data_IF_711436259844
#
_entry.id   IF_711436259844
#
_cell.length_a   1.000
_cell.length_b   1.000
_cell.length_c   1.000
_cell.angle_alpha   90.00
_cell.angle_beta   90.00
_cell.angle_gamma   90.00
#
_symmetry.space_group_name_H-M   'P 1'
#
loop_
_entity.id
_entity.type
_entity.pdbx_description
1 polymer ?
#
# COMPACT_ATOMS: atom_id res chain seq x y z
N UNK A 1 -6.68 3.66 30.75
CA UNK A 1 -7.20 4.51 29.96
C UNK A 1 -7.30 5.55 30.12
N UNK A 2 -7.90 6.64 31.12
CA UNK A 2 -8.20 7.92 31.36
C UNK A 2 -6.54 8.69 31.27
N UNK A 3 -5.45 7.42 32.02
CA UNK A 3 -3.98 8.47 31.67
C UNK A 3 -3.60 8.46 30.24
N UNK A 4 -4.43 8.21 29.57
CA UNK A 4 -3.61 7.92 28.13
C UNK A 4 -4.41 8.24 27.06
N UNK A 5 -5.63 9.52 27.10
CA UNK A 5 -5.86 10.38 26.48
C UNK A 5 -6.60 11.46 27.57
N UNK A 6 -6.61 12.51 26.86
CA UNK A 6 -6.80 13.81 27.64
C UNK A 6 -8.63 14.71 27.88
N UNK A 7 -8.94 13.12 27.14
CA UNK A 7 -10.85 13.61 26.98
C UNK A 7 -11.09 12.30 27.99
N UNK A 8 -12.79 13.03 28.22
CA UNK A 8 -13.47 11.85 29.24
C UNK A 8 -13.42 10.70 28.82
N UNK A 9 -13.16 9.18 29.35
CA UNK A 9 -13.13 8.00 29.24
C UNK A 9 -15.08 7.69 29.23
N UNK A 10 -15.74 7.42 28.52
CA UNK A 10 -16.96 7.40 28.41
C UNK A 10 -17.25 5.15 29.18
N UNK A 11 -17.45 4.92 30.26
CA UNK A 11 -17.86 3.99 30.57
C UNK A 11 -19.01 3.20 30.72
N UNK A 12 -20.21 4.27 30.89
CA UNK A 12 -21.23 3.80 30.91
C UNK A 12 -22.43 5.19 29.73
N UNK A 13 -23.58 5.07 29.48
CA UNK A 13 -24.32 6.07 28.75
C UNK A 13 -25.55 6.38 29.49
N UNK A 14 -25.16 7.93 29.73
CA UNK A 14 -25.99 8.54 31.12
C UNK A 14 -26.88 9.46 30.27
N UNK A 15 -27.84 10.44 30.93
CA UNK A 15 -28.92 11.08 30.20
C UNK A 15 -28.41 12.29 29.23
N UNK A 16 -26.98 12.08 29.26
CA UNK A 16 -26.69 12.94 27.90
C UNK A 16 -26.18 12.75 27.00
N UNK A 17 -27.01 11.14 26.72
CA UNK A 17 -26.84 10.40 25.13
C UNK A 17 -25.32 10.89 24.82
N UNK A 18 -24.61 10.36 25.43
CA UNK A 18 -22.53 10.16 24.94
C UNK A 18 -22.61 9.76 23.55
N UNK A 19 -23.29 8.56 23.42
CA UNK A 19 -23.40 8.20 22.21
C UNK A 19 -23.64 8.92 20.86
N UNK A 20 -24.77 9.79 20.87
CA UNK A 20 -25.07 10.65 20.42
C UNK A 20 -24.02 11.83 19.83
N UNK A 21 -23.30 12.14 20.78
CA UNK A 21 -22.05 13.61 20.98
C UNK A 21 -21.39 12.53 20.48
N UNK A 22 -20.59 11.86 20.18
CA UNK A 22 -19.65 11.06 20.02
C UNK A 22 -20.15 11.03 18.39
N UNK A 23 -21.24 9.87 18.24
CA UNK A 23 -21.11 9.49 16.78
C UNK A 23 -22.46 9.24 16.09
N UNK A 24 -23.43 10.53 16.60
CA UNK A 24 -24.46 10.52 15.81
C UNK A 24 -23.94 11.82 14.70
N UNK A 25 -24.92 11.80 13.95
CA UNK A 25 -24.80 13.02 12.69
C UNK A 25 -24.16 14.14 13.13
N UNK A 26 -24.10 14.64 13.60
CA UNK A 26 -23.79 16.07 14.61
C UNK A 26 -22.59 15.79 15.63
N UNK A 27 -22.24 14.39 15.65
CA UNK A 27 -21.11 13.68 16.41
C UNK A 27 -19.81 14.57 15.89
N UNK A 28 -18.81 14.55 16.71
CA UNK A 28 -17.51 15.22 16.71
C UNK A 28 -16.49 14.06 15.86
N UNK A 29 -16.85 12.74 15.99
CA UNK A 29 -15.72 10.94 15.26
C UNK A 29 -15.93 11.71 14.09
N UNK A 30 -15.06 11.52 13.37
CA UNK A 30 -14.75 10.65 12.08
C UNK A 30 -15.04 9.45 11.70
N UNK A 31 -13.92 8.49 12.67
CA UNK A 31 -14.61 7.46 12.71
C UNK A 31 -14.39 6.93 14.07
N UNK A 32 -15.33 5.28 14.48
CA UNK A 32 -15.05 4.89 15.48
C UNK A 32 -14.48 3.57 15.19
N UNK A 33 -13.33 3.23 15.73
CA UNK A 33 -12.91 2.57 16.06
C UNK A 33 -13.15 1.12 17.22
N UNK A 34 -13.29 0.09 16.81
CA UNK A 34 -13.24 -1.12 18.14
C UNK A 34 -12.15 -1.76 17.79
N UNK A 35 -11.31 -1.46 18.64
CA UNK A 35 -9.98 -2.37 19.06
C UNK A 35 -9.68 -2.72 20.47
N UNK A 36 -9.80 -3.91 20.56
CA UNK A 36 -10.23 -5.18 20.64
C UNK A 36 -11.67 -5.50 20.19
N UNK A 37 -12.02 -6.14 18.76
CA UNK A 37 -13.23 -6.35 18.78
C UNK A 37 -13.01 -7.75 19.20
N UNK A 38 -14.10 -8.26 20.17
CA UNK A 38 -14.47 -9.64 20.19
C UNK A 38 -15.61 -9.94 19.49
N UNK A 39 -15.85 -11.83 19.78
CA UNK A 39 -16.92 -12.04 18.99
C UNK A 39 -18.21 -11.78 19.92
N UNK A 40 -18.52 -11.27 21.21
CA UNK A 40 -19.54 -10.74 21.57
C UNK A 40 -19.39 -9.82 21.36
N UNK A 41 -18.53 -8.72 20.94
CA UNK A 41 -18.97 -7.26 20.59
C UNK A 41 -19.30 -7.25 18.61
N UNK A 42 -18.70 -7.69 18.36
CA UNK A 42 -19.15 -8.26 16.46
C UNK A 42 -20.51 -8.61 16.44
N UNK A 43 -20.93 -9.52 16.91
CA UNK A 43 -22.08 -10.73 17.28
C UNK A 43 -23.26 -9.64 17.58
N UNK A 44 -22.86 -8.74 18.25
CA UNK A 44 -24.02 -8.13 19.35
C UNK A 44 -24.17 -6.59 18.24
N UNK A 45 -23.19 -5.90 17.54
CA UNK A 45 -23.57 -5.15 16.71
C UNK A 45 -23.78 -5.64 15.54
N UNK A 46 -23.92 -6.94 14.78
CA UNK A 46 -24.10 -7.30 14.19
C UNK A 46 -25.82 -7.47 14.06
N UNK A 47 -26.21 -7.93 15.12
CA UNK A 47 -27.85 -8.28 15.74
C UNK A 47 -28.66 -6.63 16.26
N UNK A 48 -27.49 -5.68 16.13
CA UNK A 48 -28.28 -4.00 16.49
C UNK A 48 -28.89 -4.33 18.17
N UNK A 49 -27.78 -4.59 19.22
CA UNK A 49 -27.76 -5.23 20.30
C UNK A 49 -27.04 -4.17 21.06
N UNK A 50 -27.36 -3.13 21.82
CA UNK A 50 -26.85 -1.73 21.77
C UNK A 50 -26.94 -1.96 23.71
N UNK A 51 -26.39 -2.88 24.09
CA UNK A 51 -26.47 -2.87 26.28
C UNK A 51 -25.38 -2.78 26.62
N UNK A 52 -24.59 -1.59 25.61
CA UNK A 52 -22.98 -1.34 26.53
C UNK A 52 -22.67 -0.30 26.07
N UNK A 53 -21.96 0.88 25.92
CA UNK A 53 -21.61 2.14 25.46
C UNK A 53 -20.56 2.14 24.20
N UNK A 54 -20.15 0.91 24.34
CA UNK A 54 -19.25 0.25 22.87
C UNK A 54 -20.22 0.03 22.00
N UNK A 55 -20.96 -1.06 22.11
CA UNK A 55 -22.33 -1.53 20.87
C UNK A 55 -23.60 0.16 21.19
N UNK A 56 -23.81 0.37 21.59
CA UNK A 56 -24.40 1.93 21.37
C UNK A 56 -24.12 2.72 20.49
N UNK A 57 -22.65 3.22 20.92
CA UNK A 57 -22.01 3.64 19.94
C UNK A 57 -21.54 3.35 18.62
N UNK A 58 -21.52 2.20 18.14
CA UNK A 58 -21.77 1.46 16.69
C UNK A 58 -22.84 1.37 16.07
N UNK A 59 -23.71 1.16 17.22
CA UNK A 59 -25.56 1.13 16.19
C UNK A 59 -25.55 2.93 16.06
N UNK A 60 -24.95 3.47 17.00
CA UNK A 60 -25.42 5.37 16.43
C UNK A 60 -24.23 5.68 15.25
N UNK A 61 -23.27 4.96 15.03
CA UNK A 61 -22.48 5.39 14.05
C UNK A 61 -23.05 5.17 12.52
N UNK A 62 -23.06 3.64 12.56
CA UNK A 62 -23.92 2.90 11.18
C UNK A 62 -25.06 3.59 11.11
N UNK A 63 -25.58 4.09 12.01
CA UNK A 63 -26.82 4.77 11.62
C UNK A 63 -26.99 6.49 11.58
N UNK A 64 -25.61 6.82 11.69
CA UNK A 64 -25.22 8.28 11.18
C UNK A 64 -24.15 8.27 9.77
N UNK A 65 -23.80 7.05 9.37
CA UNK A 65 -22.63 6.90 8.20
C UNK A 65 -21.31 7.11 9.11
N UNK A 66 -21.15 6.97 10.21
CA UNK A 66 -19.97 7.33 10.52
C UNK A 66 -19.23 6.13 10.57
N UNK A 67 -18.11 6.20 9.97
CA UNK A 67 -16.88 4.96 9.22
C UNK A 67 -16.60 4.28 10.73
N UNK A 68 -17.05 2.64 10.39
CA UNK A 68 -17.06 2.08 11.66
C UNK A 68 -15.17 1.30 11.14
N UNK A 69 -14.36 0.89 11.90
CA UNK A 69 -13.40 0.40 11.86
C UNK A 69 -12.96 -0.84 12.83
N UNK A 70 -12.95 -2.38 12.63
CA UNK A 70 -12.99 -3.39 13.64
C UNK A 70 -11.94 -3.79 13.54
N UNK A 71 -11.14 -4.14 14.73
CA UNK A 71 -9.95 -5.23 14.77
C UNK A 71 -9.77 -6.45 15.65
N UNK A 72 -10.45 -7.70 15.06
CA UNK A 72 -11.27 -8.39 15.38
C UNK A 72 -9.94 -9.42 16.86
N UNK A 73 -9.83 -9.71 18.05
CA UNK A 73 -9.79 -10.64 18.57
C UNK A 73 -9.74 -11.03 19.28
N UNK A 74 -9.69 -12.67 19.25
CA UNK A 74 -10.37 -14.02 20.20
C UNK A 74 -9.69 -14.94 19.53
N UNK A 75 -10.00 -16.37 20.94
CA UNK A 75 -9.62 -17.84 19.72
C UNK A 75 -10.20 -18.09 18.72
N UNK A 76 -9.42 -18.61 18.41
CA UNK A 76 -9.31 -19.19 16.70
C UNK A 76 -10.82 -20.22 17.04
N UNK A 77 -11.04 -20.88 17.83
CA UNK A 77 -12.33 -21.67 17.54
C UNK A 77 -13.78 -21.11 17.64
N UNK A 78 -13.53 -19.49 18.49
CA UNK A 78 -14.64 -18.59 18.28
C UNK A 78 -14.81 -17.82 16.79
N UNK A 79 -13.15 -17.61 16.36
CA UNK A 79 -13.22 -16.99 14.93
C UNK A 79 -13.82 -17.72 13.81
N UNK A 80 -13.55 -19.02 14.34
CA UNK A 80 -14.56 -19.86 12.74
C UNK A 80 -15.89 -20.59 13.11
N UNK A 81 -16.06 -20.12 14.26
CA UNK A 81 -17.81 -20.69 14.33
C UNK A 81 -18.84 -19.58 13.36
N UNK A 82 -19.37 -20.11 12.77
CA UNK A 82 -20.57 -20.15 11.83
C UNK A 82 -21.17 -18.44 12.12
N UNK A 83 -21.60 -18.70 13.36
CA UNK A 83 -22.76 -17.64 13.78
C UNK A 83 -21.44 -15.96 13.95
N UNK A 84 -20.21 -16.26 14.05
CA UNK A 84 -19.31 -15.19 14.08
C UNK A 84 -18.91 -14.83 12.80
N UNK A 85 -18.64 -15.33 12.08
CA UNK A 85 -18.10 -15.49 10.16
C UNK A 85 -19.68 -14.66 9.72
N UNK A 86 -21.03 -15.38 9.97
CA UNK A 86 -21.50 -14.78 9.83
C UNK A 86 -22.34 -13.35 9.96
N UNK A 87 -21.66 -13.06 11.13
CA UNK A 87 -22.03 -11.19 11.79
C UNK A 87 -20.67 -10.83 11.13
N UNK A 88 -19.47 -11.04 10.84
CA UNK A 88 -18.58 -10.28 10.40
C UNK A 88 -19.06 -9.88 8.83
N UNK A 89 -19.06 -11.21 8.48
CA UNK A 89 -19.90 -11.10 6.57
C UNK A 89 -21.14 -9.81 6.54
N UNK A 90 -21.83 -9.96 7.66
CA UNK A 90 -22.83 -8.96 7.85
C UNK A 90 -22.11 -7.69 8.02
N UNK A 91 -21.72 -7.24 8.88
CA UNK A 91 -20.98 -6.01 9.10
C UNK A 91 -20.54 -5.38 8.13
N UNK A 92 -19.82 -6.40 7.34
CA UNK A 92 -19.07 -5.84 6.32
C UNK A 92 -19.53 -5.78 5.10
N UNK A 93 -20.78 -5.84 4.87
CA UNK A 93 -21.95 -5.73 3.88
C UNK A 93 -22.33 -4.56 4.18
N UNK A 94 -22.72 -4.19 5.40
CA UNK A 94 -23.16 -2.36 5.93
C UNK A 94 -21.64 -1.47 6.34
N UNK A 95 -20.82 -1.79 5.33
CA UNK A 95 -19.52 -1.03 5.26
C UNK A 95 -18.62 -0.81 6.44
N UNK A 96 -18.65 -1.77 7.06
CA UNK A 96 -17.53 -1.71 8.57
C UNK A 96 -16.30 -2.42 7.85
N UNK A 97 -15.46 -1.66 8.04
CA UNK A 97 -13.56 -2.20 8.00
C UNK A 97 -13.37 -2.90 8.95
N UNK A 98 -12.31 -3.77 8.35
CA UNK A 98 -11.58 -4.87 9.21
C UNK A 98 -10.27 -4.54 9.35
N UNK A 99 -9.56 -4.75 9.95
CA UNK A 99 -8.45 -4.69 10.17
C UNK A 99 -8.13 -6.23 10.74
N UNK A 100 -7.98 -7.04 9.71
CA UNK A 100 -7.77 -8.66 9.52
C UNK A 100 -6.83 -9.57 10.78
N UNK A 101 -7.45 -10.27 11.67
CA UNK A 101 -6.54 -10.56 12.52
C UNK A 101 -5.52 -11.59 12.43
N UNK A 102 -4.27 -11.61 13.16
CA UNK A 102 -3.12 -12.80 12.55
C UNK A 102 -3.47 -13.82 13.63
N UNK A 103 -3.53 -15.28 12.15
CA UNK A 103 -3.65 -16.06 13.10
C UNK A 103 -2.26 -16.80 13.51
N UNK A 104 -2.33 -17.13 14.61
CA UNK A 104 -1.08 -17.53 15.39
C UNK A 104 -1.62 -18.40 16.77
N UNK A 105 -0.83 -19.47 16.86
CA UNK A 105 -0.62 -20.07 18.39
C UNK A 105 -2.14 -20.70 18.62
N UNK A 106 -2.83 -20.58 17.90
CA UNK A 106 -4.44 -20.74 17.55
C UNK A 106 -5.67 -19.74 18.00
N UNK A 107 -5.00 -18.60 18.24
CA UNK A 107 -5.28 -17.58 18.24
C UNK A 107 -5.69 -16.29 16.74
N UNK A 108 -6.48 -15.53 16.95
CA UNK A 108 -6.93 -14.71 16.25
C UNK A 108 -6.13 -13.60 16.87
N UNK A 109 -4.81 -12.69 16.56
CA UNK A 109 -4.54 -12.31 17.49
C UNK A 109 -4.96 -10.86 17.08
N UNK A 110 -4.68 -9.52 17.79
CA UNK A 110 -5.45 -8.57 16.98
C UNK A 110 -3.89 -8.40 15.91
N UNK A 111 -4.77 -7.62 14.81
CA UNK A 111 -3.76 -6.69 13.88
C UNK A 111 -2.62 -6.30 14.60
N UNK A 112 -2.01 -6.12 13.71
CA UNK A 112 -0.47 -5.27 13.81
C UNK A 112 -0.92 -3.70 13.98
N UNK A 113 -0.63 -2.74 14.74
CA UNK A 113 -0.66 -1.54 15.04
C UNK A 113 -0.59 -1.22 13.68
N UNK A 114 0.06 -0.86 12.67
CA UNK A 114 0.39 -0.35 11.55
C UNK A 114 -0.72 -0.37 10.45
N UNK A 115 -1.60 -2.11 10.60
CA UNK A 115 -2.66 -2.82 9.74
C UNK A 115 -3.86 -2.15 10.07
N UNK A 116 -4.27 -1.98 11.58
CA UNK A 116 -5.01 -1.11 12.25
C UNK A 116 -5.52 -0.04 11.81
N UNK A 117 -4.14 0.95 11.71
CA UNK A 117 -3.89 2.82 11.46
C UNK A 117 -4.01 3.05 10.04
N UNK A 118 -3.55 1.53 9.29
CA UNK A 118 -4.09 1.79 7.70
C UNK A 118 -5.60 1.84 7.56
N UNK A 119 -6.00 1.30 8.38
CA UNK A 119 -7.71 0.57 7.74
C UNK A 119 -8.64 1.57 8.15
N UNK A 120 -7.94 2.59 9.37
CA UNK A 120 -7.92 3.59 9.76
C UNK A 120 -7.99 5.17 9.21
N UNK A 121 -7.17 5.32 8.70
CA UNK A 121 -6.45 5.80 7.38
C UNK A 121 -7.41 5.83 6.08
N UNK A 122 -7.39 4.52 5.51
CA UNK A 122 -8.67 4.33 4.61
C UNK A 122 -9.92 4.62 4.61
N UNK A 123 -10.64 4.55 5.52
CA UNK A 123 -11.84 4.55 6.25
C UNK A 123 -12.20 6.62 6.61
N UNK A 124 -10.99 7.38 6.39
CA UNK A 124 -10.88 8.37 6.84
C UNK A 124 -10.90 9.43 5.59
N UNK A 125 -9.80 9.30 4.45
CA UNK A 125 -9.26 9.58 3.62
C UNK A 125 -10.28 9.54 2.64
N UNK A 126 -10.14 10.52 1.58
CA UNK A 126 -11.01 10.07 0.11
C UNK A 126 -11.03 9.45 -0.64
N UNK A 127 -11.83 8.77 -1.27
CA UNK A 127 -11.15 7.57 -1.61
C UNK A 127 -11.38 7.89 -3.69
N UNK A 128 -10.26 8.85 -3.79
CA UNK A 128 -10.07 9.03 -5.04
C UNK A 128 -9.76 8.64 -5.92
N UNK A 129 -9.55 7.05 -5.55
CA UNK A 129 -8.80 5.96 -6.48
C UNK A 129 -10.07 4.38 -6.58
N UNK A 130 -10.83 4.86 -6.11
CA UNK A 130 -12.31 3.84 -6.00
C UNK A 130 -12.36 3.16 -7.15
N UNK A 131 -12.31 2.13 -7.31
CA UNK A 131 -12.26 1.40 -9.03
C UNK A 131 -11.03 1.08 -9.35
N UNK A 132 -10.33 1.91 -8.88
CA UNK A 132 -8.96 1.31 -9.88
C UNK A 132 -8.04 0.57 -9.02
N UNK A 133 -7.38 0.03 -10.58
CA UNK A 133 -6.55 -1.27 -10.15
C UNK A 133 -5.01 -0.76 -10.67
N UNK A 134 -4.16 -0.71 -9.49
CA UNK A 134 -2.48 0.01 -9.79
C UNK A 134 -1.60 -1.41 -9.13
N UNK A 135 -0.87 -2.00 -10.36
CA UNK A 135 0.46 -2.21 -10.46
C UNK A 135 1.23 -1.72 -9.85
N UNK A 136 1.96 -1.82 -8.64
CA UNK A 136 3.23 -1.59 -8.03
C UNK A 136 4.45 -2.74 -7.64
N UNK A 137 5.60 -1.93 -8.45
CA UNK A 137 7.18 -2.64 -8.18
C UNK A 137 8.10 -2.23 -7.03
N UNK A 138 8.58 -3.16 -6.13
CA UNK A 138 8.92 -2.90 -4.63
C UNK A 138 10.11 -3.38 -4.46
N UNK A 139 11.31 -3.17 -3.69
CA UNK A 139 12.68 -3.77 -3.35
C UNK A 139 13.50 -3.48 -4.37
N UNK A 140 14.14 -4.61 -4.72
CA UNK A 140 15.19 -5.29 -5.70
C UNK A 140 15.68 -5.97 -6.02
N UNK A 141 16.01 -6.75 -7.33
CA UNK A 141 15.85 -7.86 -8.03
C UNK A 141 17.33 -8.34 -7.85
N UNK A 142 16.82 -10.06 -7.73
CA UNK A 142 18.35 -10.80 -7.16
C UNK A 142 18.59 -11.33 -8.29
N UNK A 143 19.68 -11.09 -8.60
CA UNK A 143 19.98 -11.72 -10.00
C UNK A 143 21.16 -12.80 -9.69
N UNK A 144 20.83 -14.39 -10.24
CA UNK A 144 21.16 -15.24 -9.52
C UNK A 144 22.34 -15.88 -9.65
N UNK A 145 23.69 -16.19 -9.51
CA UNK A 145 24.73 -16.83 -9.93
C UNK A 145 25.40 -17.67 -9.53
N UNK A 146 25.19 -18.30 -8.20
CA UNK A 146 24.77 -20.01 -8.37
C UNK A 146 23.50 -20.13 -7.41
N UNK A 147 23.13 -21.27 -6.47
CA UNK A 147 22.29 -21.62 -5.41
C UNK A 147 22.90 -20.79 -4.00
N UNK A 148 23.48 -19.98 -4.08
CA UNK A 148 24.03 -19.46 -2.92
C UNK A 148 24.27 -17.79 -3.28
N UNK A 149 24.54 -17.89 -4.16
CA UNK A 149 25.29 -16.39 -4.46
C UNK A 149 24.11 -15.35 -5.83
N UNK A 150 23.79 -14.09 -5.01
CA UNK A 150 23.28 -13.36 -6.08
C UNK A 150 23.99 -12.03 -6.10
N UNK A 151 23.68 -11.44 -7.65
CA UNK A 151 23.97 -9.87 -7.87
C UNK A 151 22.39 -8.97 -7.38
N UNK A 152 22.61 -8.06 -6.71
CA UNK A 152 21.46 -7.46 -6.05
C UNK A 152 21.93 -6.05 -5.89
N UNK A 153 20.82 -4.53 -5.76
CA UNK A 153 20.92 -3.25 -5.28
C UNK A 153 20.92 -3.37 -3.95
N UNK A 154 20.90 -2.38 -3.39
CA UNK A 154 20.66 -2.28 -1.56
C UNK A 154 19.31 -1.87 -1.34
N UNK A 155 18.51 -1.58 -2.50
CA UNK A 155 17.26 -1.07 -1.99
C UNK A 155 16.06 -1.91 -1.20
N UNK A 156 15.62 -1.04 0.00
CA UNK A 156 14.77 -1.68 0.73
C UNK A 156 13.54 -2.67 0.57
N UNK A 157 12.88 -1.54 -0.63
CA UNK A 157 11.63 -1.65 -0.95
C UNK A 157 10.83 -0.63 -0.20
N UNK A 158 10.95 0.28 0.77
CA UNK A 158 9.95 1.13 1.93
C UNK A 158 9.65 1.70 0.90
N UNK A 159 9.95 2.58 0.13
CA UNK A 159 9.05 3.68 -0.34
C UNK A 159 8.04 2.99 -1.56
N UNK A 160 8.19 1.86 -2.47
CA UNK A 160 7.08 1.15 -3.01
C UNK A 160 6.24 0.56 -2.32
N UNK A 161 6.82 0.01 -1.19
CA UNK A 161 5.58 -0.18 -0.07
C UNK A 161 4.94 0.74 0.38
N UNK A 162 5.06 2.13 0.73
CA UNK A 162 5.04 3.35 0.87
C UNK A 162 3.24 3.67 -0.09
N UNK A 163 4.20 3.66 -1.00
CA UNK A 163 3.08 4.10 -2.49
C UNK A 163 2.03 3.07 -2.25
N UNK A 164 2.12 1.78 -2.43
CA UNK A 164 1.25 0.91 -2.36
C UNK A 164 -0.01 0.91 -1.31
N UNK A 165 0.58 1.31 -0.25
CA UNK A 165 -0.36 1.57 0.74
C UNK A 165 -1.27 2.94 0.56
N UNK A 166 -0.26 4.08 0.25
CA UNK A 166 -1.21 5.11 0.45
C UNK A 166 -2.22 5.23 -1.21
N UNK A 167 -2.32 4.31 -1.93
CA UNK A 167 -2.96 4.21 -3.04
C UNK A 167 -4.17 3.01 -2.79
N UNK A 168 -3.69 1.93 -1.37
CA UNK A 168 -4.68 1.63 -0.84
C UNK A 168 -5.47 2.30 -0.37
N UNK A 169 -5.02 3.27 0.81
CA UNK A 169 -5.61 4.04 1.74
C UNK A 169 -6.70 5.18 0.85
N UNK A 170 -6.10 5.40 -0.34
CA UNK A 170 -7.36 6.20 -1.30
C UNK A 170 -8.14 5.25 -2.16
N UNK A 171 -8.53 4.14 -1.79
CA UNK A 171 -9.53 3.52 -2.55
C UNK A 171 -9.08 2.35 -3.75
N UNK A 172 -8.08 2.35 -4.03
CA UNK A 172 -7.15 1.32 -5.14
C UNK A 172 -7.51 0.36 -4.81
N UNK A 173 -7.25 -0.73 -5.75
CA UNK A 173 -7.08 -2.35 -5.91
C UNK A 173 -5.34 -2.01 -6.12
N UNK A 174 -5.00 -2.47 -5.07
CA UNK A 174 -3.20 -2.57 -5.54
C UNK A 174 -2.75 -4.11 -5.69
N UNK A 175 -1.71 -4.71 -6.75
CA UNK A 175 -0.90 -5.36 -6.98
C UNK A 175 0.38 -4.90 -6.45
N UNK A 176 0.90 -6.01 -5.65
CA UNK A 176 2.16 -5.37 -5.39
C UNK A 176 3.36 -5.95 -5.58
N UNK A 177 4.07 -6.33 -6.67
CA UNK A 177 5.22 -7.18 -7.38
C UNK A 177 6.51 -7.29 -6.78
N UNK A 178 6.83 -8.05 -6.01
CA UNK A 178 8.27 -7.52 -4.67
C UNK A 178 8.63 -8.54 -4.16
N UNK A 179 9.61 -8.72 -4.08
CA UNK A 179 10.77 -10.05 -3.11
C UNK A 179 10.65 -9.70 -1.45
N UNK A 180 9.14 -9.67 -1.27
CA UNK A 180 8.82 -9.31 -0.29
C UNK A 180 7.91 -10.43 0.86
N UNK A 181 7.78 -9.94 2.39
CA UNK A 181 6.23 -10.82 2.69
C UNK A 181 4.81 -10.19 1.99
N UNK A 182 4.08 -10.93 2.05
CA UNK A 182 2.33 -10.60 2.22
C UNK A 182 2.18 -9.21 2.66
N UNK A 183 1.70 -8.74 2.83
CA UNK A 183 0.81 -7.11 3.24
C UNK A 183 -0.61 -7.23 2.97
N UNK A 184 -0.99 -6.68 4.07
CA UNK A 184 -2.60 -6.73 3.96
C UNK A 184 -3.33 -5.96 2.99
N UNK A 185 -2.91 -4.65 2.49
CA UNK A 185 -3.11 -4.05 1.82
C UNK A 185 -3.18 -4.03 0.20
N UNK A 186 -2.03 -5.25 -0.36
CA UNK A 186 -2.12 -5.37 -1.68
C UNK A 186 -2.25 -6.81 -1.83
N UNK A 187 -2.48 -7.38 -3.10
CA UNK A 187 -2.48 -8.74 -4.11
C UNK A 187 -0.92 -8.86 -4.29
N UNK A 188 -0.09 -9.91 -3.60
CA UNK A 188 1.32 -9.51 -3.48
C UNK A 188 1.50 -11.07 -4.92
N UNK A 189 2.40 -10.40 -5.37
CA UNK A 189 3.06 -11.03 -6.69
C UNK A 189 4.40 -11.23 -6.08
N UNK A 190 5.03 -12.71 -5.96
CA UNK A 190 6.00 -12.91 -5.52
C UNK A 190 7.60 -13.37 -6.46
N UNK A 191 8.35 -12.54 -6.36
CA UNK A 191 9.20 -12.63 -7.67
C UNK A 191 10.59 -12.27 -7.25
N UNK A 192 11.55 -12.83 -7.81
CA UNK A 192 12.84 -12.56 -7.57
C UNK A 192 13.82 -12.01 -8.54
N UNK A 193 14.07 -12.74 -9.36
CA UNK A 193 14.46 -11.55 -11.01
C UNK A 193 14.04 -10.62 -11.32
N UNK A 194 15.09 -9.96 -12.12
CA UNK A 194 14.32 -8.85 -13.21
C UNK A 194 13.85 -9.95 -14.57
N UNK A 195 13.89 -10.73 -14.86
CA UNK A 195 12.83 -11.81 -15.47
C UNK A 195 11.10 -11.60 -15.12
N UNK A 196 11.69 -12.47 -14.03
CA UNK A 196 10.10 -12.73 -13.55
C UNK A 196 8.93 -11.63 -13.13
N UNK A 197 9.57 -10.56 -12.36
CA UNK A 197 9.28 -9.45 -12.18
C UNK A 197 8.95 -8.67 -13.92
N UNK A 198 9.63 -8.46 -14.68
CA UNK A 198 9.05 -8.17 -15.88
C UNK A 198 7.48 -8.93 -16.48
N UNK A 199 8.06 -10.03 -16.30
CA UNK A 199 6.56 -11.24 -17.23
C UNK A 199 5.61 -10.89 -15.60
N UNK A 200 5.54 -10.37 -14.25
CA UNK A 200 4.44 -10.40 -13.08
C UNK A 200 3.94 -8.85 -13.85
N UNK A 201 4.89 -8.04 -14.06
CA UNK A 201 3.84 -6.78 -14.36
C UNK A 201 3.23 -6.91 -15.63
N UNK A 202 3.83 -7.32 -16.85
CA UNK A 202 3.09 -8.19 -18.26
C UNK A 202 1.81 -8.35 -17.84
N UNK A 203 1.72 -9.32 -16.97
CA UNK A 203 0.89 -9.92 -17.08
C UNK A 203 -0.84 -9.42 -16.02
N UNK A 204 0.28 -8.64 -15.17
CA UNK A 204 -1.07 -7.97 -13.86
C UNK A 204 -1.56 -6.63 -14.99
N UNK A 205 -0.86 -6.32 -15.87
CA UNK A 205 -0.67 -4.83 -16.64
C UNK A 205 -2.31 -5.15 -17.32
N UNK A 206 -2.45 -6.22 -17.63
CA UNK A 206 -3.61 -6.37 -18.60
C UNK A 206 -4.97 -6.33 -17.95
N UNK A 207 -5.13 -5.90 -16.65
CA UNK A 207 -6.29 -5.47 -16.62
C UNK A 207 -5.83 -4.08 -15.19
N UNK A 208 -4.85 -3.60 -15.35
CA UNK A 208 -4.40 -2.25 -14.32
C UNK A 208 -5.17 -1.29 -15.34
N UNK A 209 -5.35 -0.16 -14.67
CA UNK A 209 -5.52 1.18 -14.87
C UNK A 209 -4.17 1.64 -14.55
N UNK A 210 -3.39 1.65 -14.02
CA UNK A 210 -1.41 2.70 -13.60
C UNK A 210 -0.50 0.97 -13.37
N UNK A 211 0.55 1.91 -13.82
CA UNK A 211 1.71 0.87 -13.49
C UNK A 211 2.66 1.97 -12.43
N UNK A 212 2.96 1.93 -11.21
CA UNK A 212 4.02 2.54 -10.84
C UNK A 212 5.34 1.31 -10.97
N UNK A 213 6.43 2.18 -11.29
CA UNK A 213 7.84 1.35 -11.54
C UNK A 213 8.59 1.77 -10.19
N UNK A 214 8.37 1.41 -9.01
CA UNK A 214 9.31 1.91 -7.33
C UNK A 214 10.47 0.88 -7.18
N UNK A 215 10.55 -0.46 -8.17
CA UNK A 215 11.61 -1.36 -7.42
C UNK A 215 13.00 -0.77 -7.96
N UNK A 216 14.21 -1.07 -7.44
CA UNK A 216 15.43 -1.01 -7.92
C UNK A 216 15.78 -2.09 -8.96
N UNK A 217 15.66 -2.46 -10.31
CA UNK A 217 15.41 -3.92 -11.05
C UNK A 217 17.04 -3.28 -11.51
N UNK A 218 17.62 -4.71 -11.50
CA UNK A 218 19.08 -4.61 -11.66
C UNK A 218 19.30 -4.40 -13.38
N UNK A 219 20.16 -4.10 -13.73
CA UNK A 219 20.80 -4.01 -15.18
C UNK A 219 21.15 -4.69 -16.01
N UNK A 220 21.97 -5.44 -15.13
CA UNK A 220 22.97 -6.74 -15.52
C UNK A 220 22.24 -8.06 -14.76
N UNK A 221 22.35 -8.99 -15.51
CA UNK A 221 22.09 -10.34 -14.86
C UNK A 221 23.29 -11.40 -15.56
N UNK A 222 23.53 -12.65 -15.00
CA UNK A 222 24.41 -12.88 -14.87
C UNK A 222 23.76 -15.01 -15.53
N UNK A 223 24.30 -15.72 -16.34
CA UNK A 223 24.24 -16.84 -16.34
C UNK A 223 24.57 -18.10 -15.03
N UNK A 224 23.37 -17.88 -14.56
CA UNK A 224 23.19 -18.54 -13.41
C UNK A 224 24.06 -20.10 -13.68
N UNK A 225 24.87 -20.50 -12.50
CA UNK A 225 25.50 -22.56 -12.85
C UNK A 225 24.32 -22.79 -11.70
N UNK A 226 23.79 -24.24 -12.40
CA UNK A 226 23.29 -24.87 -10.98
C UNK A 226 24.07 -25.59 -9.92
N UNK A 227 25.25 -25.18 -9.95
CA UNK A 227 25.98 -25.93 -8.67
C UNK A 227 27.26 -24.79 -7.94
N UNK A 228 26.82 -24.86 -6.66
CA UNK A 228 28.00 -24.01 -5.89
C UNK A 228 29.27 -23.47 -6.51
N UNK A 229 29.89 -22.42 -6.53
CA UNK A 229 30.91 -22.06 -7.35
C UNK A 229 31.98 -22.27 -5.68
N UNK A 230 32.83 -23.01 -6.41
CA UNK A 230 34.04 -23.69 -4.97
C UNK A 230 35.21 -22.22 -4.90
N UNK A 231 34.90 -22.09 -4.04
CA UNK A 231 36.58 -20.91 -3.25
C UNK A 231 37.90 -21.91 -3.41
N UNK A 232 38.92 -21.05 -4.00
CA UNK A 232 39.82 -21.47 -3.77
C UNK A 232 40.69 -20.75 -5.25
N UNK A 233 40.25 -20.17 -6.01
CA UNK A 233 40.40 -19.11 -7.25
C UNK A 233 40.08 -17.66 -7.43
N UNK A 234 40.31 -16.94 -8.28
CA UNK A 234 39.64 -15.38 -8.40
C UNK A 234 38.62 -16.28 -9.58
N UNK A 235 37.27 -15.42 -9.29
CA UNK A 235 35.88 -15.59 -10.33
C UNK A 235 35.87 -14.48 -10.79
N UNK A 236 35.64 -14.91 -12.17
CA UNK A 236 34.76 -13.70 -13.03
C UNK A 236 33.86 -14.44 -13.76
N UNK A 237 32.85 -13.23 -13.56
CA UNK A 237 31.86 -13.42 -13.92
C UNK A 237 31.05 -12.71 -14.91
N UNK A 238 30.41 -13.08 -15.93
CA UNK A 238 30.68 -12.38 -17.07
C UNK A 238 28.63 -11.43 -17.35
N UNK A 239 28.19 -10.48 -17.14
CA UNK A 239 27.41 -9.96 -16.84
C UNK A 239 26.67 -9.56 -18.31
N UNK A 240 25.64 -9.61 -18.57
CA UNK A 240 24.56 -9.26 -19.83
C UNK A 240 23.67 -7.79 -19.33
N UNK A 241 22.97 -7.40 -19.94
CA UNK A 241 22.21 -6.43 -20.06
C UNK A 241 20.50 -7.11 -19.38
N UNK A 242 20.13 -6.78 -18.44
CA UNK A 242 18.60 -6.87 -18.82
C UNK A 242 17.53 -6.18 -19.63
N UNK A 243 16.88 -6.66 -20.07
CA UNK A 243 15.56 -6.07 -20.53
C UNK A 243 15.01 -5.19 -19.52
N UNK A 244 14.55 -4.01 -20.13
CA UNK A 244 13.58 -2.62 -19.23
C UNK A 244 12.51 -2.42 -18.99
N UNK A 245 11.85 -3.05 -17.71
CA UNK A 245 10.56 -3.13 -17.50
C UNK A 245 9.40 -2.47 -17.86
N UNK A 246 9.80 -1.20 -18.18
CA UNK A 246 9.20 0.20 -18.49
C UNK A 246 9.01 -0.26 -19.88
N UNK A 247 9.93 0.07 -20.97
CA UNK A 247 9.49 -0.92 -22.06
C UNK A 247 9.14 -2.04 -22.81
N UNK A 248 9.37 -2.71 -21.82
CA UNK A 248 8.30 -3.85 -22.20
C UNK A 248 7.15 -4.20 -21.88
N UNK A 249 6.79 -3.06 -21.05
CA UNK A 249 5.25 -3.28 -20.48
C UNK A 249 4.74 -1.90 -21.06
N UNK A 250 5.50 -0.57 -21.57
CA UNK A 250 5.32 0.30 -22.59
C UNK A 250 4.85 -0.80 -24.19
N UNK A 251 5.57 -1.33 -24.50
CA UNK A 251 5.97 -1.96 -26.30
C UNK A 251 4.24 -3.10 -25.83
N UNK A 252 3.74 -3.74 -24.56
CA UNK A 252 2.40 -4.29 -24.72
C UNK A 252 1.31 -3.76 -24.44
N UNK A 253 1.04 -2.25 -23.95
CA UNK A 253 -0.05 -1.42 -23.25
C UNK A 253 0.47 0.03 -23.39
N UNK A 254 0.17 0.05 -24.99
CA UNK A 254 0.95 1.69 -25.64
C UNK A 254 0.43 2.97 -24.48
N UNK A 255 -0.73 2.49 -24.06
CA UNK A 255 -1.73 3.67 -23.29
C UNK A 255 -2.02 3.61 -21.96
N UNK A 256 -1.60 2.56 -21.23
CA UNK A 256 -1.10 2.51 -19.79
C UNK A 256 -0.52 3.64 -19.18
N UNK A 257 -1.19 4.58 -18.09
CA UNK A 257 -0.38 5.14 -17.57
C UNK A 257 0.88 4.69 -16.48
N UNK A 258 2.25 5.17 -16.79
CA UNK A 258 3.06 4.57 -16.23
C UNK A 258 3.59 5.71 -15.58
N UNK A 259 4.41 5.80 -13.69
CA UNK A 259 5.17 6.22 -13.41
C UNK A 259 6.22 5.54 -13.35
N UNK A 260 7.23 6.44 -13.38
CA UNK A 260 8.56 5.86 -13.04
C UNK A 260 9.34 6.35 -11.59
N UNK A 261 10.24 5.65 -11.22
CA UNK A 261 10.79 5.98 -10.13
C UNK A 261 12.61 5.77 -10.66
N UNK A 262 12.70 7.12 -10.34
CA UNK A 262 14.47 7.35 -10.78
C UNK A 262 15.38 7.71 -9.41
N UNK A 263 16.39 7.11 -9.07
CA UNK A 263 17.13 7.81 -8.31
C UNK A 263 18.36 8.17 -8.63
N UNK A 264 19.20 9.10 -8.22
CA UNK A 264 20.43 9.97 -8.65
C UNK A 264 21.18 9.88 -7.52
N UNK A 265 22.64 10.06 -7.54
CA UNK A 265 23.66 9.58 -6.73
C UNK A 265 24.00 11.33 -6.98
N UNK A 266 24.13 12.13 -7.53
CA UNK A 266 24.72 13.05 -8.22
C UNK A 266 24.23 14.24 -8.88
N UNK A 267 23.95 15.04 -8.71
CA UNK A 267 23.74 16.24 -9.52
C UNK A 267 22.73 17.40 -8.50
N UNK A 268 22.82 18.73 -9.38
CA UNK A 268 21.90 19.60 -8.85
C UNK A 268 20.35 19.41 -9.37
N UNK A 269 19.74 19.83 -8.96
CA UNK A 269 17.58 19.82 -9.36
C UNK A 269 17.46 20.43 -10.70
N UNK A 270 18.21 20.76 -11.64
CA UNK A 270 18.35 21.09 -13.01
C UNK A 270 18.95 19.55 -13.71
N UNK A 271 19.76 18.87 -13.22
CA UNK A 271 20.31 17.30 -13.87
C UNK A 271 19.21 16.26 -13.61
N UNK A 272 18.85 16.98 -11.88
CA UNK A 272 17.70 15.43 -12.23
C UNK A 272 16.04 15.61 -12.81
N UNK A 273 15.52 16.79 -12.55
CA UNK A 273 14.81 17.12 -13.69
C UNK A 273 14.97 16.69 -15.14
N UNK A 274 16.09 17.04 -15.78
CA UNK A 274 16.27 17.62 -17.28
C UNK A 274 16.37 15.20 -17.39
N UNK A 275 17.28 14.62 -16.80
CA UNK A 275 16.88 12.96 -16.59
C UNK A 275 15.56 12.30 -16.94
N UNK A 276 15.07 13.23 -15.57
CA UNK A 276 13.48 12.94 -15.61
C UNK A 276 12.88 12.60 -16.50
N UNK A 277 12.55 14.19 -17.72
CA UNK A 277 12.21 14.30 -18.70
C UNK A 277 12.56 13.74 -19.58
N UNK A 278 13.61 13.13 -19.88
CA UNK A 278 14.70 12.41 -20.59
C UNK A 278 13.48 11.09 -20.93
N UNK A 279 14.22 10.67 -20.19
CA UNK A 279 13.17 9.13 -19.56
C UNK A 279 11.68 8.98 -19.57
N UNK A 280 11.30 10.50 -19.19
CA UNK A 280 9.75 10.92 -19.87
C UNK A 280 9.40 10.48 -20.95
N UNK A 281 10.24 11.42 -21.68
CA UNK A 281 9.74 11.51 -23.21
C UNK A 281 9.95 10.32 -23.91
N UNK A 282 11.15 9.74 -23.58
CA UNK A 282 11.24 8.35 -24.42
C UNK A 282 10.65 7.08 -24.61
N UNK A 283 9.88 7.09 -23.22
CA UNK A 283 8.49 5.74 -22.93
C UNK A 283 7.48 6.42 -22.79
N UNK A 284 7.15 8.08 -22.99
CA UNK A 284 5.89 8.52 -22.27
C UNK A 284 5.78 8.06 -20.95
N UNK A 285 5.94 8.61 -19.75
CA UNK A 285 5.76 8.62 -18.78
C UNK A 285 4.36 9.53 -18.53
N UNK A 286 3.77 9.39 -17.27
CA UNK A 286 2.59 9.98 -17.13
C UNK A 286 3.56 11.10 -15.55
N UNK A 287 4.13 10.61 -15.38
CA UNK A 287 5.84 11.59 -14.71
C UNK A 287 6.35 10.91 -13.80
N UNK A 288 7.70 11.40 -13.63
CA UNK A 288 8.91 10.23 -13.03
C UNK A 288 9.24 10.97 -11.46
N UNK A 289 9.25 10.22 -11.09
CA UNK A 289 9.80 10.62 -9.06
C UNK A 289 11.22 10.25 -9.06
N UNK A 290 11.49 11.71 -9.03
CA UNK A 290 13.17 11.53 -8.96
C UNK A 290 13.65 11.85 -7.61
N UNK A 291 14.59 10.76 -6.97
CA UNK A 291 14.70 10.66 -5.54
C UNK A 291 16.37 10.92 -5.50
N UNK A 292 16.47 11.83 -4.59
CA UNK A 292 18.69 11.87 -3.96
C UNK A 292 18.74 10.37 -3.21
N UNK A 293 19.38 10.34 -4.09
CA UNK A 293 19.95 8.40 -3.78
C UNK A 293 21.11 8.70 -2.48
N UNK A 294 21.12 10.42 -2.39
CA UNK A 294 22.08 10.19 -1.50
C UNK A 294 21.79 10.59 0.14
N UNK A 295 20.51 10.13 0.44
CA UNK A 295 19.69 10.29 1.68
C UNK A 295 18.85 8.66 1.61
N UNK A 296 19.35 7.57 0.80
CA UNK A 296 19.05 6.46 0.54
C UNK A 296 19.06 5.98 2.09
N UNK A 297 18.12 5.00 3.00
CA UNK A 297 18.15 4.58 3.74
C UNK A 297 17.47 5.06 5.37
N UNK A 298 17.94 6.68 4.97
CA UNK A 298 17.39 7.25 6.67
C UNK A 298 15.46 6.83 5.94
N UNK A 299 15.18 7.76 7.45
CA UNK A 299 13.97 7.58 7.98
C UNK A 299 13.68 9.02 6.69
N UNK A 300 13.84 10.23 6.50
CA UNK A 300 13.66 10.85 5.57
C UNK A 300 13.98 10.87 4.16
N UNK A 301 13.32 11.01 2.92
CA UNK A 301 13.65 11.64 1.86
C UNK A 301 13.13 12.74 1.22
N UNK A 302 13.94 13.05 0.02
CA UNK A 302 13.94 13.96 -1.08
C UNK A 302 13.28 13.90 -2.17
N UNK A 303 12.48 14.06 -2.99
CA UNK A 303 11.87 13.37 -4.28
C UNK A 303 11.60 14.99 -4.90
N UNK A 304 11.96 14.76 -6.46
CA UNK A 304 11.14 15.81 -7.06
C UNK A 304 10.19 15.08 -7.92
N UNK A 305 8.77 15.44 -8.23
CA UNK A 305 7.82 14.77 -9.21
C UNK A 305 7.83 15.73 -10.03
N UNK A 306 8.18 15.15 -11.13
CA UNK A 306 8.57 15.57 -12.97
C UNK A 306 7.66 15.20 -13.69
N UNK A 307 6.34 15.89 -13.93
CA UNK A 307 5.27 15.80 -14.55
C UNK A 307 5.05 16.47 -15.96
N UNK A 308 4.27 17.23 -16.33
CA UNK A 308 3.95 17.86 -17.28
C UNK A 308 3.58 19.14 -16.72
N UNK A 309 3.85 19.64 -15.16
CA UNK A 309 3.82 21.56 -15.12
C UNK A 309 4.89 21.21 -14.50
N UNK A 310 5.34 22.59 -13.20
CA UNK A 310 6.66 22.65 -12.66
C UNK A 310 7.07 21.44 -12.04
N UNK A 311 8.16 21.05 -11.75
CA UNK A 311 8.36 20.16 -10.87
C UNK A 311 8.28 19.96 -9.50
N UNK A 312 7.50 19.67 -8.32
CA UNK A 312 6.90 19.65 -7.10
C UNK A 312 8.06 19.03 -6.44
N UNK A 313 8.88 19.60 -5.54
CA UNK A 313 9.80 18.97 -4.20
C UNK A 313 9.01 18.46 -3.32
N UNK A 314 9.01 17.67 -3.17
CA UNK A 314 8.69 16.66 -1.73
C UNK A 314 9.68 16.68 -0.84
N UNK A 315 9.77 17.08 0.61
CA UNK A 315 10.56 16.77 1.71
C UNK A 315 10.15 16.14 2.79
N UNK A 316 10.12 14.78 3.19
CA UNK A 316 10.24 14.19 4.51
C UNK A 316 9.92 13.22 4.78
N UNK A 317 8.88 12.20 5.15
CA UNK A 317 9.18 10.62 5.03
C UNK A 317 8.65 9.97 3.82
N UNK A 318 8.65 8.59 3.87
CA UNK A 318 8.17 7.86 2.59
C UNK A 318 6.80 7.55 2.46
N UNK A 319 6.40 7.57 3.87
CA UNK A 319 4.84 7.69 3.65
C UNK A 319 4.16 8.90 3.01
N UNK A 320 4.65 9.93 3.49
CA UNK A 320 4.45 11.28 2.75
C UNK A 320 4.69 10.91 1.61
N UNK A 321 5.67 10.83 1.43
CA UNK A 321 5.98 10.69 -0.14
C UNK A 321 4.89 9.64 -1.27
N UNK A 322 4.51 8.56 -0.29
CA UNK A 322 3.65 7.89 -0.68
C UNK A 322 2.16 8.75 -1.02
N UNK A 323 1.55 9.37 -0.25
CA UNK A 323 0.78 10.09 -0.24
C UNK A 323 0.63 10.65 -1.37
N UNK A 324 1.64 11.33 -1.71
CA UNK A 324 1.70 12.81 -2.95
C UNK A 324 1.63 12.25 -4.13
N UNK A 325 2.63 10.72 -4.01
CA UNK A 325 2.67 9.93 -5.16
C UNK A 325 1.09 9.78 -6.13
N UNK A 326 0.23 9.02 -4.57
CA UNK A 326 -1.06 8.50 -5.25
C UNK A 326 -1.80 9.61 -5.44
N UNK A 327 -1.87 11.17 -4.96
CA UNK A 327 -2.68 12.09 -5.25
C UNK A 327 -2.21 12.20 -7.16
N UNK A 328 -0.98 12.81 -7.00
CA UNK A 328 -0.89 12.84 -8.24
C UNK A 328 -1.15 11.97 -9.45
N UNK A 329 -0.78 10.47 -9.14
CA UNK A 329 -1.87 9.31 -9.76
C UNK A 329 -3.44 9.65 -9.63
N UNK A 330 -4.02 10.37 -8.53
CA UNK A 330 -5.40 9.62 -8.78
C UNK A 330 -5.75 11.06 -9.94
N UNK A 331 -5.21 12.38 -9.88
CA UNK A 331 -4.95 13.78 -10.68
C UNK A 331 -5.07 13.22 -12.21
N UNK A 332 -4.23 12.53 -12.86
CA UNK A 332 -3.58 12.10 -13.94
C UNK A 332 -5.01 11.17 -14.55
N UNK A 333 -5.42 10.27 -13.70
CA UNK A 333 -6.36 9.28 -13.93
C UNK A 333 -7.84 9.54 -14.24
N UNK A 334 -7.90 10.99 -13.04
CA UNK A 334 -9.61 11.59 -13.42
C UNK A 334 -8.89 12.35 -14.64
N UNK A 335 -8.12 13.05 -15.25
CA UNK A 335 -8.00 13.48 -16.52
C UNK A 335 -8.23 12.85 -17.77
N UNK A 336 -7.44 11.37 -17.65
CA UNK A 336 -7.87 10.15 -18.79
C UNK A 336 -9.04 9.76 -18.66
N UNK A 337 -10.11 9.41 -17.21
CA UNK A 337 -11.39 9.78 -17.45
C UNK A 337 -12.24 10.58 -18.25
N UNK A 338 -11.72 11.85 -18.28
CA UNK A 338 -12.87 12.70 -18.73
C UNK A 338 -12.11 12.80 -20.13
N UNK A 339 -11.61 12.55 -20.56
CA UNK A 339 -10.91 12.85 -21.71
C UNK A 339 -11.55 11.34 -22.98
N UNK A 340 -12.09 10.79 -22.44
CA UNK A 340 -12.62 8.70 -23.14
C UNK A 340 -14.12 9.17 -23.32
N UNK A 341 -14.45 10.48 -22.97
CA UNK A 341 -16.13 10.39 -22.55
C UNK A 341 -16.88 11.53 -23.63
N UNK A 342 -15.62 11.88 -24.70
CA UNK A 342 -16.33 12.91 -26.27
C UNK A 342 -16.14 12.29 -27.04
#
# INVERSE_FOLDING_TARGET
VDFATDEPVVTEITGRVEHVELCGREGWADVLLLAPATANTAGKVAAAVDDTPVTTCATTALGADVPVVMAPAMHEPMYDHPGVLDALDRLESWGVRFADPRIEEGKAKIAAEEDVVTEVARATTPQRLSGTHVVVTAGATKERIDPIRILTNRASGKTGRAVARALYVRGAKVTLVHDGPDVPYADVVAVETADEMIDACRRTAATADALISAAAISDFTADAVDQKIRSGSPLSVDLRPTPKLIDSVREAYPDLPIVGFKAETSGDDEAMVAEAERISDRVGLSFVVANDASVMGDEETRALLVGRDDPDEYVGDKDGLGGRVADELADVLGEFGASTEV
#
